data_IF_249635936296
#
_entry.id   IF_249635936296
#
_cell.length_a   1.000
_cell.length_b   1.000
_cell.length_c   1.000
_cell.angle_alpha   90.00
_cell.angle_beta   90.00
_cell.angle_gamma   90.00
#
_symmetry.space_group_name_H-M   'P 1'
#
loop_
_entity.id
_entity.type
_entity.pdbx_description
1 polymer ?
#
# COMPACT_ATOMS: atom_id res chain seq x y z
N UNK A 1 6.90 -11.91 8.54
CA UNK A 1 7.19 -11.53 7.90
C UNK A 1 6.41 -12.09 6.35
N UNK A 2 5.92 -11.55 5.49
CA UNK A 2 4.88 -12.33 4.15
C UNK A 2 5.67 -12.59 3.46
N UNK A 3 5.65 -13.54 3.03
CA UNK A 3 6.70 -14.68 2.11
C UNK A 3 6.27 -13.96 0.71
N UNK A 4 7.34 -13.01 0.54
CA UNK A 4 7.86 -12.29 -0.42
C UNK A 4 8.46 -13.24 -1.57
N UNK A 5 7.89 -13.77 -2.79
CA UNK A 5 8.67 -14.52 -3.90
C UNK A 5 8.62 -13.43 -4.86
N UNK A 6 9.94 -13.00 -5.13
CA UNK A 6 10.90 -11.66 -5.91
C UNK A 6 10.75 -12.33 -7.40
N UNK A 7 11.51 -13.25 -7.49
CA UNK A 7 11.30 -13.62 -9.33
C UNK A 7 11.06 -15.13 -9.42
N UNK A 8 10.78 -16.06 -8.89
CA UNK A 8 10.46 -17.52 -8.86
C UNK A 8 9.27 -17.65 -7.05
N UNK A 9 8.08 -18.19 -7.51
CA UNK A 9 7.59 -18.85 -6.86
C UNK A 9 6.06 -19.29 -6.78
N UNK A 10 4.78 -19.26 -5.87
CA UNK A 10 3.63 -20.08 -6.36
C UNK A 10 3.10 -18.98 -6.72
N UNK A 11 2.21 -18.99 -7.42
CA UNK A 11 0.85 -18.26 -7.72
C UNK A 11 -0.37 -17.92 -7.17
N UNK A 12 -1.32 -16.93 -6.86
CA UNK A 12 -2.49 -17.19 -6.07
C UNK A 12 -2.06 -17.45 -4.29
N UNK A 13 -2.73 -18.08 -3.02
CA UNK A 13 -2.57 -18.57 -2.20
C UNK A 13 -2.34 -19.87 -2.57
N UNK A 14 -1.70 -20.49 -1.21
CA UNK A 14 -1.35 -21.90 -1.48
C UNK A 14 -2.69 -22.98 -0.48
N UNK A 15 -4.04 -21.91 -0.41
CA UNK A 15 -5.36 -22.29 -0.23
C UNK A 15 -5.73 -23.26 -1.87
N UNK A 16 -5.40 -22.31 -3.12
CA UNK A 16 -5.59 -22.49 -4.21
C UNK A 16 -4.49 -22.59 -5.53
N UNK A 17 -3.34 -23.10 -4.96
CA UNK A 17 -2.46 -23.90 -5.13
C UNK A 17 -2.26 -25.23 -4.97
N UNK A 18 -2.62 -26.28 -5.56
CA UNK A 18 -2.62 -27.30 -5.66
C UNK A 18 -1.15 -27.64 -5.19
N UNK A 19 -0.92 -28.72 -4.05
CA UNK A 19 -0.19 -29.31 -3.50
C UNK A 19 0.51 -30.48 -4.35
N UNK A 20 1.78 -30.43 -4.14
CA UNK A 20 2.72 -31.74 -4.99
C UNK A 20 1.96 -32.63 -4.54
N UNK A 21 1.90 -33.86 -5.70
CA UNK A 21 1.28 -35.11 -5.11
C UNK A 21 1.99 -36.16 -4.21
N UNK A 22 3.38 -35.96 -4.63
CA UNK A 22 4.05 -36.57 -4.21
C UNK A 22 4.59 -36.46 -2.84
N UNK A 23 5.08 -35.05 -2.74
CA UNK A 23 5.57 -34.85 -1.57
C UNK A 23 5.10 -33.08 -0.95
N UNK A 24 3.67 -33.25 -0.56
CA UNK A 24 2.55 -32.32 -0.20
C UNK A 24 3.06 -31.17 0.62
N UNK A 25 4.50 -32.05 1.39
CA UNK A 25 4.94 -31.13 2.35
C UNK A 25 6.80 -31.06 2.51
N UNK A 26 7.04 -30.37 2.71
CA UNK A 26 8.78 -29.99 2.49
C UNK A 26 8.91 -30.21 4.24
N UNK A 27 10.95 -29.83 4.80
CA UNK A 27 10.91 -29.85 5.92
C UNK A 27 11.19 -28.23 5.86
N UNK A 28 10.72 -27.49 6.97
CA UNK A 28 11.33 -25.87 7.66
C UNK A 28 11.94 -25.76 7.59
N UNK A 29 12.42 -24.47 7.57
CA UNK A 29 13.93 -23.92 8.03
C UNK A 29 14.16 -24.30 9.13
N UNK A 30 15.59 -24.69 9.83
CA UNK A 30 16.07 -25.08 10.65
C UNK A 30 16.22 -23.84 11.68
N UNK A 31 16.29 -23.98 13.07
CA UNK A 31 16.19 -22.81 13.90
C UNK A 31 17.76 -22.42 14.25
N UNK A 32 18.57 -21.98 14.54
CA UNK A 32 19.68 -21.36 14.99
C UNK A 32 19.73 -21.07 16.24
N UNK A 33 20.88 -21.64 17.42
CA UNK A 33 20.80 -20.46 18.63
C UNK A 33 21.74 -20.81 18.60
N UNK A 34 22.57 -19.35 19.11
CA UNK A 34 24.03 -19.27 19.69
C UNK A 34 24.16 -20.29 20.85
N UNK A 35 25.02 -20.87 20.79
CA UNK A 35 25.78 -21.36 22.29
C UNK A 35 26.57 -20.87 22.94
N UNK A 36 26.77 -19.98 23.86
CA UNK A 36 27.55 -19.06 24.60
C UNK A 36 29.08 -19.74 24.64
N UNK A 37 29.11 -20.54 24.91
CA UNK A 37 30.22 -21.51 25.68
C UNK A 37 31.26 -21.97 24.45
N UNK A 38 30.68 -22.51 23.35
CA UNK A 38 31.55 -22.69 21.92
C UNK A 38 31.75 -21.47 20.95
N UNK A 39 31.07 -19.83 21.06
CA UNK A 39 30.38 -19.17 20.16
C UNK A 39 30.13 -19.80 18.85
N UNK A 40 29.25 -20.87 18.88
CA UNK A 40 28.85 -21.06 17.30
C UNK A 40 27.35 -21.71 17.42
N UNK A 41 26.73 -21.13 16.01
CA UNK A 41 25.33 -21.85 16.16
C UNK A 41 25.09 -23.07 16.09
N UNK A 42 24.11 -23.68 16.74
CA UNK A 42 23.70 -24.64 16.62
C UNK A 42 22.04 -24.95 16.07
N UNK A 43 22.00 -26.09 15.81
CA UNK A 43 20.43 -26.33 15.10
C UNK A 43 19.77 -26.87 16.42
N UNK A 44 19.09 -25.74 16.89
CA UNK A 44 18.10 -26.36 18.11
C UNK A 44 16.59 -27.20 18.11
N UNK A 45 15.95 -26.99 16.78
CA UNK A 45 14.72 -27.85 16.19
C UNK A 45 15.20 -29.17 15.79
N UNK A 46 14.84 -30.19 16.83
CA UNK A 46 14.51 -31.72 16.59
C UNK A 46 13.77 -31.80 15.85
N UNK A 47 12.46 -31.02 15.82
CA UNK A 47 11.13 -31.49 15.30
C UNK A 47 11.54 -30.39 14.00
N UNK A 48 11.37 -30.82 13.03
CA UNK A 48 11.43 -29.29 11.75
C UNK A 48 9.90 -29.13 11.80
N UNK A 49 9.42 -27.85 11.64
CA UNK A 49 7.84 -27.72 11.10
C UNK A 49 7.67 -28.04 9.43
N UNK A 50 6.74 -28.70 9.24
CA UNK A 50 6.52 -28.99 7.84
C UNK A 50 5.95 -27.47 7.18
N UNK A 51 6.46 -27.76 6.47
CA UNK A 51 5.52 -26.41 5.18
C UNK A 51 5.21 -26.60 3.89
N UNK A 52 4.03 -26.45 3.34
CA UNK A 52 3.18 -26.63 2.17
C UNK A 52 4.26 -26.42 1.27
N UNK A 53 4.55 -27.64 0.44
CA UNK A 53 5.60 -27.83 -0.91
C UNK A 53 3.92 -27.42 -2.18
N UNK A 54 3.86 -26.74 -2.82
CA UNK A 54 3.45 -25.76 -3.95
C UNK A 54 3.36 -26.86 -5.05
N UNK A 55 2.79 -27.22 -6.40
CA UNK A 55 2.82 -27.82 -6.99
C UNK A 55 3.88 -27.05 -7.95
N UNK A 56 4.79 -27.85 -8.55
CA UNK A 56 5.68 -26.75 -9.50
C UNK A 56 5.01 -26.38 -11.09
N UNK A 57 4.05 -26.91 -11.07
CA UNK A 57 3.16 -26.21 -12.38
C UNK A 57 2.48 -25.23 -12.02
N UNK A 58 2.39 -24.63 -10.59
CA UNK A 58 1.92 -23.44 -10.23
C UNK A 58 2.65 -22.52 -9.68
N UNK A 59 4.15 -22.76 -10.16
CA UNK A 59 5.02 -21.96 -9.97
C UNK A 59 5.67 -20.91 -11.39
N UNK A 60 5.85 -19.79 -11.13
CA UNK A 60 5.80 -18.83 -12.53
C UNK A 60 7.29 -17.68 -12.03
N UNK A 61 7.56 -17.02 -13.02
CA UNK A 61 8.56 -15.97 -12.97
C UNK A 61 7.87 -14.52 -12.27
N UNK A 62 8.42 -14.15 -11.58
CA UNK A 62 7.96 -12.89 -11.09
C UNK A 62 6.33 -12.68 -10.49
N UNK A 63 6.18 -13.81 -9.37
CA UNK A 63 5.11 -13.94 -9.03
C UNK A 63 4.84 -13.00 -8.14
N UNK A 64 3.08 -11.87 -8.61
CA UNK A 64 2.48 -11.18 -8.00
C UNK A 64 1.40 -10.88 -7.32
N UNK A 65 0.70 -12.18 -8.33
CA UNK A 65 -0.72 -12.69 -7.82
C UNK A 65 -0.74 -13.71 -6.23
N UNK A 66 -0.41 -13.23 -5.29
CA UNK A 66 0.13 -14.19 -4.16
C UNK A 66 -0.71 -13.96 -3.43
N UNK A 67 -1.47 -14.71 -2.70
CA UNK A 67 -1.59 -14.14 -1.16
C UNK A 67 -2.46 -15.24 -0.33
N UNK A 68 -1.79 -15.75 0.55
CA UNK A 68 -2.08 -16.83 1.51
C UNK A 68 -3.45 -17.13 2.08
N UNK A 69 -4.58 -15.71 2.10
CA UNK A 69 -5.99 -15.99 2.89
C UNK A 69 -6.87 -14.67 1.73
N UNK A 70 -6.30 -13.47 0.77
CA UNK A 70 -6.97 -12.95 0.04
C UNK A 70 -6.79 -13.34 -1.40
N UNK A 71 -7.11 -14.02 -1.88
CA UNK A 71 -6.56 -14.63 -3.15
C UNK A 71 -7.86 -14.10 -4.15
N UNK A 72 -9.04 -14.12 -3.78
CA UNK A 72 -10.46 -13.66 -4.31
C UNK A 72 -10.15 -12.10 -4.94
N UNK A 73 -9.42 -10.99 -3.72
CA UNK A 73 -8.91 -9.81 -4.55
C UNK A 73 -8.03 -10.03 -5.87
N UNK A 74 -7.77 -10.94 -6.35
CA UNK A 74 -6.78 -10.84 -7.39
C UNK A 74 -7.17 -11.37 -8.55
N UNK A 75 -8.39 -11.85 -8.59
CA UNK A 75 -9.47 -12.48 -9.64
C UNK A 75 -9.93 -11.15 -10.56
N UNK A 76 -9.92 -9.75 -9.70
CA UNK A 76 -10.53 -8.60 -10.75
C UNK A 76 -9.05 -8.31 -11.75
N UNK A 77 -8.09 -8.81 -11.55
CA UNK A 77 -6.44 -8.58 -12.67
C UNK A 77 -6.71 -9.98 -13.24
N UNK A 78 -7.14 -10.77 -12.99
CA UNK A 78 -6.28 -12.15 -14.00
C UNK A 78 -7.48 -12.25 -14.92
N UNK A 79 -7.89 -11.86 -16.29
CA UNK A 79 -8.62 -11.69 -16.94
C UNK A 79 -8.41 -12.86 -18.26
N UNK A 80 -9.34 -13.83 -18.85
CA UNK A 80 -10.11 -14.57 -18.43
C UNK A 80 -10.20 -15.31 -17.25
N UNK A 81 -11.33 -15.53 -16.28
CA UNK A 81 -11.02 -16.59 -14.76
C UNK A 81 -10.67 -17.67 -15.77
N UNK A 82 -9.33 -18.22 -15.42
CA UNK A 82 -9.04 -19.48 -15.48
C UNK A 82 -9.29 -20.98 -14.83
N UNK A 83 -10.30 -21.64 -15.17
CA UNK A 83 -10.49 -22.71 -13.86
C UNK A 83 -11.58 -23.45 -15.02
N UNK A 84 -11.18 -24.57 -14.81
CA UNK A 84 -12.27 -25.80 -15.60
C UNK A 84 -12.82 -26.94 -14.59
N UNK A 85 -14.11 -27.05 -14.40
CA UNK A 85 -14.33 -28.71 -13.48
C UNK A 85 -13.72 -29.52 -14.26
N UNK A 86 -12.80 -30.69 -13.16
CA UNK A 86 -12.01 -31.55 -13.65
C UNK A 86 -13.23 -32.72 -13.95
N UNK A 87 -12.44 -33.61 -15.30
CA UNK A 87 -12.94 -34.63 -16.20
C UNK A 87 -14.16 -35.05 -15.50
N UNK A 88 -13.21 -36.22 -13.94
CA UNK A 88 -14.11 -36.90 -13.38
C UNK A 88 -15.40 -35.90 -12.57
N UNK A 89 -15.81 -35.20 -13.08
CA UNK A 89 -17.07 -34.39 -12.33
C UNK A 89 -17.75 -33.35 -13.33
N UNK A 90 -17.39 -33.59 -14.79
CA UNK A 90 -17.99 -33.06 -15.76
C UNK A 90 -19.66 -33.42 -15.92
N UNK A 91 -19.85 -34.72 -15.26
CA UNK A 91 -20.82 -35.40 -14.98
C UNK A 91 -22.04 -34.98 -13.94
N UNK A 92 -21.72 -34.65 -13.07
CA UNK A 92 -22.52 -33.82 -11.42
C UNK A 92 -23.00 -32.58 -12.04
N UNK A 93 -24.51 -32.63 -12.21
CA UNK A 93 -25.40 -31.59 -12.25
C UNK A 93 -25.04 -30.49 -10.80
N UNK A 94 -25.26 -30.91 -10.17
CA UNK A 94 -25.79 -29.71 -9.33
C UNK A 94 -23.80 -29.32 -9.00
N UNK A 95 -22.17 -29.61 -9.43
CA UNK A 95 -21.59 -28.98 -9.67
C UNK A 95 -21.19 -27.96 -10.85
N UNK A 96 -21.65 -28.72 -11.59
CA UNK A 96 -21.99 -27.71 -13.27
C UNK A 96 -22.67 -26.73 -12.97
N UNK A 97 -24.03 -26.72 -12.54
CA UNK A 97 -24.73 -25.80 -12.33
C UNK A 97 -24.16 -24.48 -11.40
N UNK A 98 -23.92 -24.92 -9.74
CA UNK A 98 -22.98 -23.72 -9.13
C UNK A 98 -22.18 -23.00 -10.20
N UNK A 99 -21.08 -23.98 -10.68
CA UNK A 99 -20.17 -23.18 -11.83
C UNK A 99 -20.74 -22.33 -12.51
N UNK A 100 -21.95 -22.76 -13.41
CA UNK A 100 -22.04 -22.01 -14.45
C UNK A 100 -22.69 -20.51 -14.12
N UNK A 101 -23.60 -20.78 -12.56
CA UNK A 101 -24.42 -20.10 -11.66
C UNK A 101 -23.16 -18.69 -11.73
N UNK A 102 -21.83 -19.19 -10.86
CA UNK A 102 -20.41 -18.16 -10.60
C UNK A 102 -20.55 -17.55 -11.56
N UNK A 103 -19.99 -18.21 -12.82
CA UNK A 103 -19.70 -17.56 -14.12
C UNK A 103 -20.57 -16.79 -14.65
N UNK A 104 -21.66 -17.03 -14.61
CA UNK A 104 -22.75 -15.78 -15.13
C UNK A 104 -23.12 -14.34 -13.69
N UNK A 105 -22.96 -14.67 -12.71
CA UNK A 105 -22.85 -13.64 -11.52
C UNK A 105 -21.19 -12.67 -12.02
N UNK A 106 -20.11 -13.25 -12.39
CA UNK A 106 -19.08 -12.59 -12.60
C UNK A 106 -19.03 -11.71 -13.97
N UNK A 107 -19.74 -12.38 -14.86
CA UNK A 107 -20.51 -11.44 -16.23
C UNK A 107 -20.91 -10.80 -15.70
N UNK A 108 -21.90 -10.52 -14.92
CA UNK A 108 -22.98 -9.33 -14.30
C UNK A 108 -22.09 -8.50 -13.28
N UNK A 109 -20.79 -8.67 -13.10
CA UNK A 109 -20.26 -7.56 -12.28
C UNK A 109 -20.73 -7.55 -10.88
N UNK A 110 -21.35 -8.96 -10.43
CA UNK A 110 -22.13 -9.12 -9.13
C UNK A 110 -21.02 -9.74 -8.10
N UNK A 111 -19.75 -9.96 -8.05
CA UNK A 111 -18.74 -10.67 -7.28
C UNK A 111 -18.01 -9.75 -6.61
N UNK A 112 -18.20 -9.93 -5.57
CA UNK A 112 -16.87 -9.97 -4.90
C UNK A 112 -15.49 -10.54 -4.21
N UNK A 113 -14.67 -9.95 -3.97
CA UNK A 113 -13.52 -10.47 -3.82
C UNK A 113 -14.02 -11.37 -2.75
N UNK A 114 -15.17 -11.99 -1.58
CA UNK A 114 -15.33 -12.99 -0.63
C UNK A 114 -16.11 -13.71 -0.95
N UNK A 115 -16.99 -13.71 -2.11
CA UNK A 115 -17.33 -14.42 -3.13
C UNK A 115 -16.87 -15.49 -3.64
N UNK A 116 -15.34 -14.89 -4.49
CA UNK A 116 -14.48 -15.65 -5.15
C UNK A 116 -13.71 -16.69 -3.69
N UNK A 117 -13.46 -16.23 -2.71
CA UNK A 117 -12.99 -16.80 -1.67
C UNK A 117 -13.93 -18.14 -1.09
N UNK A 118 -15.29 -17.68 -1.20
CA UNK A 118 -16.00 -18.57 -1.06
C UNK A 118 -16.31 -19.88 -1.85
N UNK A 119 -16.53 -19.43 -3.19
CA UNK A 119 -16.58 -20.20 -4.27
C UNK A 119 -15.47 -21.34 -4.09
N UNK A 120 -13.74 -20.64 -4.63
CA UNK A 120 -12.75 -21.77 -4.25
C UNK A 120 -12.85 -22.58 -3.26
N UNK A 121 -13.22 -22.31 -2.20
CA UNK A 121 -13.18 -22.42 -0.82
C UNK A 121 -14.06 -23.71 -1.00
N UNK A 122 -15.25 -24.05 -1.48
CA UNK A 122 -15.91 -25.05 -1.84
C UNK A 122 -15.91 -25.89 -2.43
N UNK A 123 -15.69 -25.01 -4.08
CA UNK A 123 -15.70 -25.70 -5.19
C UNK A 123 -14.29 -26.07 -5.75
N UNK A 124 -13.55 -25.71 -4.85
CA UNK A 124 -11.56 -25.65 -5.48
C UNK A 124 -11.41 -27.28 -5.47
N UNK A 125 -12.04 -27.97 -4.91
CA UNK A 125 -11.14 -29.62 -4.72
C UNK A 125 -11.80 -30.28 -6.26
N UNK A 126 -12.81 -29.71 -6.77
CA UNK A 126 -13.65 -29.85 -8.05
C UNK A 126 -12.94 -29.23 -9.36
N UNK A 127 -12.07 -28.61 -9.51
CA UNK A 127 -11.82 -27.49 -10.23
C UNK A 127 -10.37 -27.71 -10.71
N UNK A 128 -9.93 -27.66 -11.99
CA UNK A 128 -8.65 -27.22 -12.49
C UNK A 128 -8.39 -25.70 -12.70
N UNK A 129 -7.60 -24.82 -11.61
CA UNK A 129 -7.21 -23.65 -11.45
C UNK A 129 -5.84 -23.34 -12.16
N UNK A 130 -5.96 -23.12 -13.36
CA UNK A 130 -4.78 -22.14 -14.36
C UNK A 130 -4.01 -21.29 -13.01
N UNK A 131 -3.08 -21.42 -13.05
CA UNK A 131 -1.82 -20.28 -12.71
C UNK A 131 -2.06 -19.00 -13.73
N UNK A 132 -1.88 -17.88 -13.28
CA UNK A 132 -1.52 -16.41 -13.72
C UNK A 132 -0.37 -16.41 -14.99
N UNK A 133 -0.83 -15.90 -15.61
CA UNK A 133 0.17 -15.94 -16.88
C UNK A 133 1.47 -14.57 -16.16
N UNK A 134 2.40 -14.80 -17.05
CA UNK A 134 3.65 -13.44 -16.55
C UNK A 134 2.95 -12.49 -16.83
N UNK A 135 2.07 -12.17 -18.15
CA UNK A 135 1.32 -11.08 -18.50
C UNK A 135 0.46 -10.53 -17.06
N UNK A 136 -0.37 -11.44 -16.66
CA UNK A 136 -1.39 -10.85 -15.62
C UNK A 136 -0.36 -10.71 -14.16
N UNK A 137 0.37 -11.11 -13.96
CA UNK A 137 1.43 -10.53 -13.17
C UNK A 137 2.32 -9.37 -13.23
N UNK A 138 2.54 -9.06 -14.78
CA UNK A 138 3.21 -7.78 -15.04
C UNK A 138 1.76 -6.25 -15.46
N UNK A 139 1.05 -7.44 -15.69
CA UNK A 139 -0.16 -6.04 -15.38
C UNK A 139 -0.75 -5.27 -13.86
N UNK A 140 -0.80 -6.19 -13.06
CA UNK A 140 -0.90 -6.49 -11.95
C UNK A 140 0.01 -5.48 -10.93
N UNK A 141 1.48 -5.93 -11.75
CA UNK A 141 2.69 -4.84 -10.99
C UNK A 141 2.39 -3.86 -11.64
N UNK A 142 2.35 -3.11 -12.74
CA UNK A 142 2.46 -1.50 -13.42
C UNK A 142 1.43 -0.86 -12.92
N UNK A 143 0.25 -1.69 -13.79
CA UNK A 143 -1.18 -1.11 -13.45
C UNK A 143 -1.67 -1.03 -11.77
N UNK A 144 -1.61 -1.67 -11.00
CA UNK A 144 -1.93 -1.58 -9.41
C UNK A 144 -0.88 -1.37 -8.49
N UNK A 145 0.10 -2.01 -8.70
CA UNK A 145 1.32 -1.68 -7.75
C UNK A 145 2.33 -0.38 -8.07
N UNK A 146 2.29 -0.75 -9.47
CA UNK A 146 3.37 0.63 -9.57
C UNK A 146 2.65 1.93 -9.76
N UNK A 147 1.07 2.53 -10.71
CA UNK A 147 0.38 3.18 -10.78
C UNK A 147 -0.22 3.34 -9.78
N UNK A 148 -1.20 2.59 -9.39
CA UNK A 148 -2.17 3.15 -8.41
C UNK A 148 -1.76 3.00 -6.66
N UNK A 149 -1.01 2.26 -6.41
CA UNK A 149 -0.62 1.84 -5.34
C UNK A 149 0.73 3.34 -4.87
N UNK A 150 1.68 2.97 -5.58
CA UNK A 150 2.59 4.31 -5.29
C UNK A 150 2.35 5.51 -6.23
N UNK A 151 2.53 5.76 -7.81
CA UNK A 151 2.12 6.90 -8.65
C UNK A 151 0.83 7.52 -7.69
N UNK A 152 -0.25 6.95 -7.49
CA UNK A 152 -1.48 7.87 -7.24
C UNK A 152 -0.87 8.22 -6.03
N UNK A 153 -0.20 7.54 -4.93
CA UNK A 153 -0.08 8.33 -3.76
C UNK A 153 1.23 9.40 -3.36
N UNK A 154 1.57 8.91 -4.51
CA UNK A 154 3.08 10.00 -4.50
C UNK A 154 2.33 11.34 -5.19
N UNK A 155 1.25 11.43 -5.95
CA UNK A 155 0.19 12.54 -6.49
C UNK A 155 -0.41 13.17 -5.52
N UNK A 156 -1.02 12.12 -4.31
CA UNK A 156 -1.06 12.77 -3.47
C UNK A 156 -0.91 13.35 -2.89
N UNK A 157 0.62 13.71 -2.74
CA UNK A 157 1.15 14.65 -2.07
C UNK A 157 1.68 15.62 -2.44
N UNK A 158 2.00 15.49 -3.40
CA UNK A 158 2.90 16.53 -4.33
C UNK A 158 1.60 17.39 -5.66
N UNK A 159 0.51 16.86 -5.78
CA UNK A 159 -0.63 17.32 -6.67
C UNK A 159 -1.98 18.06 -5.68
N UNK A 160 -2.44 16.88 -4.97
CA UNK A 160 -3.33 17.35 -4.33
C UNK A 160 -3.83 15.60 -4.31
N UNK A 161 -4.72 15.88 -3.25
CA UNK A 161 -5.85 14.46 -2.83
C UNK A 161 -7.49 14.86 -2.65
N UNK A 162 -8.22 13.59 -2.61
CA UNK A 162 -9.61 13.75 -3.42
C UNK A 162 -10.45 14.41 -1.90
N UNK A 163 -9.73 13.06 -1.33
CA UNK A 163 -10.59 12.56 0.03
C UNK A 163 -9.42 11.98 1.18
N UNK A 164 -9.76 11.62 2.01
CA UNK A 164 -9.33 10.76 3.19
C UNK A 164 -9.55 9.27 3.39
N UNK A 165 -10.71 9.05 2.75
CA UNK A 165 -10.97 7.57 2.01
C UNK A 165 -9.99 6.83 1.57
N UNK A 166 -9.78 5.54 1.86
CA UNK A 166 -9.27 4.71 1.42
C UNK A 166 -9.98 4.14 0.08
N UNK A 167 -9.24 4.07 -1.04
CA UNK A 167 -9.13 4.56 -2.27
C UNK A 167 -9.63 2.54 -2.75
N UNK A 168 -10.76 2.26 -3.74
CA UNK A 168 -11.16 0.90 -3.67
C UNK A 168 -10.66 0.85 -4.95
N UNK A 169 -10.11 1.11 -5.95
CA UNK A 169 -9.19 1.05 -7.58
C UNK A 169 -10.54 1.88 -8.22
N UNK A 170 -11.07 2.60 -8.11
CA UNK A 170 -12.30 3.48 -8.47
C UNK A 170 -12.01 4.78 -8.34
N UNK A 171 -12.67 5.55 -9.26
CA UNK A 171 -12.91 6.83 -9.44
C UNK A 171 -13.68 7.84 -7.93
N UNK A 172 -14.01 6.99 -7.15
CA UNK A 172 -14.79 7.24 -6.30
C UNK A 172 -14.16 8.49 -4.73
N UNK A 173 -12.94 7.39 -4.31
CA UNK A 173 -12.56 7.86 -3.27
C UNK A 173 -11.05 7.33 -3.60
N UNK A 174 -10.46 7.98 -2.81
CA UNK A 174 -8.43 8.31 -2.31
C UNK A 174 -7.78 8.10 -3.72
N UNK A 175 -8.23 9.06 -4.53
CA UNK A 175 -7.62 10.06 -5.83
C UNK A 175 -6.67 10.58 -5.52
N UNK A 176 -5.95 11.11 -6.38
CA UNK A 176 -5.03 12.45 -6.01
C UNK A 176 -5.84 13.11 -7.37
N UNK A 177 -6.24 14.71 -6.79
CA UNK A 177 -6.61 15.79 -8.02
C UNK A 177 -5.39 16.51 -8.03
N UNK A 178 -5.69 17.33 -9.03
CA UNK A 178 -4.80 18.97 -9.63
C UNK A 178 -5.63 19.73 -8.90
N UNK A 179 -6.99 20.29 -8.69
CA UNK A 179 -7.42 21.23 -8.71
C UNK A 179 -7.72 22.35 -10.03
N UNK A 180 -7.19 21.64 -11.19
CA UNK A 180 -7.47 21.87 -12.53
C UNK A 180 -8.75 21.26 -13.29
N UNK A 181 -9.44 22.30 -13.31
CA UNK A 181 -11.01 21.30 -13.49
C UNK A 181 -11.17 20.68 -14.70
N UNK A 182 -10.27 20.99 -16.19
CA UNK A 182 -9.92 20.13 -17.23
C UNK A 182 -9.88 18.37 -16.54
N UNK A 183 -8.69 19.06 -15.89
CA UNK A 183 -7.83 17.56 -16.13
C UNK A 183 -8.69 17.12 -14.89
N UNK A 184 -9.05 17.05 -14.24
CA UNK A 184 -9.87 16.25 -12.93
C UNK A 184 -10.96 15.65 -13.34
N UNK A 185 -11.50 16.89 -14.52
CA UNK A 185 -13.31 16.26 -14.79
C UNK A 185 -13.00 15.21 -15.78
N UNK A 186 -11.86 14.84 -16.62
CA UNK A 186 -11.54 13.79 -17.70
C UNK A 186 -11.23 12.61 -16.86
N UNK A 187 -10.58 12.36 -15.46
CA UNK A 187 -10.07 11.58 -14.94
C UNK A 187 -11.41 11.09 -13.87
N UNK A 188 -12.26 12.02 -13.35
CA UNK A 188 -12.99 11.74 -12.10
C UNK A 188 -14.11 11.87 -12.37
N UNK A 189 -14.88 12.34 -13.25
CA UNK A 189 -15.61 13.02 -13.52
C UNK A 189 -16.38 14.76 -13.21
N UNK A 190 -17.63 14.74 -13.27
CA UNK A 190 -17.75 16.42 -13.14
C UNK A 190 -17.60 17.08 -11.58
N UNK A 191 -16.27 17.33 -11.00
CA UNK A 191 -15.93 17.44 -10.05
C UNK A 191 -16.86 18.88 -9.19
N UNK A 192 -17.81 19.62 -9.81
CA UNK A 192 -18.81 21.16 -9.27
C UNK A 192 -19.94 19.79 -9.28
N UNK A 193 -20.24 19.11 -9.35
CA UNK A 193 -21.51 18.21 -8.79
C UNK A 193 -21.29 17.29 -7.80
N UNK A 194 -20.18 17.38 -6.85
CA UNK A 194 -19.81 16.46 -5.59
C UNK A 194 -20.96 16.75 -5.01
N UNK A 195 -21.30 15.69 -3.98
CA UNK A 195 -21.77 16.02 -2.79
C UNK A 195 -21.12 17.43 -2.03
N UNK A 196 -21.87 18.46 -0.46
CA UNK A 196 -21.24 19.68 -0.02
C UNK A 196 -20.18 18.31 0.73
N UNK A 197 -20.77 17.66 1.54
CA UNK A 197 -19.62 16.66 2.38
C UNK A 197 -17.97 16.41 1.54
N UNK A 198 -18.36 15.63 0.23
CA UNK A 198 -17.15 15.53 -0.76
C UNK A 198 -16.16 16.99 -1.38
N UNK A 199 -17.07 18.21 -1.22
CA UNK A 199 -16.62 19.47 -1.74
C UNK A 199 -15.86 19.80 -0.24
N UNK A 200 -16.77 19.71 0.86
CA UNK A 200 -16.34 20.18 2.30
C UNK A 200 -15.16 19.62 3.06
N UNK A 201 -14.24 18.22 2.70
CA UNK A 201 -13.88 17.60 3.30
C UNK A 201 -12.43 17.96 3.46
N UNK A 202 -12.22 18.06 4.57
CA UNK A 202 -10.98 18.93 5.12
C UNK A 202 -10.15 18.49 4.65
N UNK A 203 -9.90 17.30 3.99
CA UNK A 203 -8.70 16.18 3.16
C UNK A 203 -8.87 16.59 1.74
N UNK A 204 -9.65 17.78 1.48
CA UNK A 204 -9.73 17.37 -0.22
C UNK A 204 -8.45 19.30 -0.45
N UNK A 205 -7.42 18.57 -1.16
CA UNK A 205 -6.35 19.23 -0.58
C UNK A 205 -6.05 19.79 -2.44
N UNK A 206 -5.74 20.94 -2.95
CA UNK A 206 -5.18 20.99 -4.37
C UNK A 206 -3.74 21.55 -4.05
N UNK A 207 -2.75 21.59 -4.96
CA UNK A 207 -1.74 21.89 -5.40
C UNK A 207 -1.24 22.30 -6.50
N UNK A 208 -2.29 22.46 -7.74
CA UNK A 208 -2.36 22.66 -9.08
C UNK A 208 -0.67 22.14 -9.25
N UNK A 209 -0.27 21.05 -9.15
CA UNK A 209 1.35 20.96 -9.43
C UNK A 209 2.22 21.48 -8.82
N UNK A 210 2.06 22.30 -8.07
CA UNK A 210 2.94 23.47 -8.18
C UNK A 210 4.47 22.86 -7.36
N UNK A 211 4.37 21.88 -6.42
CA UNK A 211 5.29 21.05 -5.67
C UNK A 211 5.58 20.12 -6.50
N UNK A 212 5.37 19.48 -7.62
CA UNK A 212 5.43 18.95 -8.57
C UNK A 212 6.46 19.39 -9.28
N UNK A 213 6.14 20.19 -10.13
CA UNK A 213 6.68 21.19 -11.25
C UNK A 213 8.38 21.55 -9.94
N UNK A 214 8.38 21.97 -9.30
CA UNK A 214 8.97 22.59 -8.63
C UNK A 214 10.13 21.73 -8.68
N UNK A 215 9.77 20.33 -7.31
CA UNK A 215 10.58 18.83 -7.58
C UNK A 215 11.07 18.51 -9.18
N UNK A 216 10.63 18.80 -10.10
CA UNK A 216 11.14 18.48 -11.06
C UNK A 216 11.97 19.09 -11.92
N UNK A 217 12.06 20.66 -11.19
CA UNK A 217 12.76 21.93 -12.05
C UNK A 217 14.17 21.25 -11.28
N UNK A 218 13.91 20.89 -9.77
CA UNK A 218 15.17 20.98 -8.84
C UNK A 218 15.92 19.41 -9.34
N UNK A 219 15.41 18.36 -9.49
CA UNK A 219 15.60 17.00 -10.78
C UNK A 219 16.39 17.64 -11.41
N UNK A 220 15.98 18.34 -12.42
CA UNK A 220 16.69 18.46 -13.31
C UNK A 220 17.75 19.21 -13.13
N UNK A 221 17.80 20.60 -12.20
CA UNK A 221 19.27 21.37 -11.81
C UNK A 221 19.88 20.27 -11.28
N UNK A 222 19.54 19.33 -10.86
CA UNK A 222 20.64 18.44 -10.00
C UNK A 222 21.39 17.77 -10.99
N UNK A 223 20.59 17.00 -11.86
CA UNK A 223 20.96 16.45 -12.85
C UNK A 223 22.22 17.31 -13.61
N UNK A 224 21.93 18.49 -13.92
CA UNK A 224 23.06 19.61 -14.59
C UNK A 224 24.26 19.90 -14.12
N UNK A 225 24.07 20.12 -12.53
CA UNK A 225 25.01 20.77 -11.92
C UNK A 225 25.76 20.09 -10.53
N UNK A 226 25.07 18.91 -10.65
CA UNK A 226 25.62 18.21 -9.63
C UNK A 226 25.68 16.30 -9.78
N UNK A 227 25.84 16.03 -10.90
CA UNK A 227 25.54 14.37 -11.62
C UNK A 227 26.16 13.50 -9.96
N UNK A 228 26.66 13.60 -9.43
CA UNK A 228 26.71 12.48 -8.41
C UNK A 228 25.69 12.46 -6.72
N UNK A 229 25.08 13.66 -6.79
CA UNK A 229 24.15 13.33 -5.83
C UNK A 229 22.68 13.59 -6.61
N UNK A 230 22.92 13.90 -7.78
CA UNK A 230 21.72 13.46 -8.58
C UNK A 230 21.72 12.12 -8.79
N UNK A 231 22.37 10.68 -8.74
CA UNK A 231 22.79 9.55 -9.09
C UNK A 231 21.95 9.31 -7.64
N UNK A 232 22.80 9.57 -6.19
CA UNK A 232 22.58 9.12 -4.71
C UNK A 232 20.74 9.64 -4.54
N UNK A 233 20.04 10.86 -4.92
CA UNK A 233 18.94 11.10 -4.36
C UNK A 233 18.43 10.28 -5.41
N UNK A 234 18.41 9.55 -6.66
CA UNK A 234 17.46 8.72 -8.05
C UNK A 234 17.22 7.60 -7.32
N UNK A 235 18.53 6.79 -6.74
CA UNK A 235 18.97 5.87 -6.16
C UNK A 235 18.44 5.63 -5.05
N UNK A 236 18.30 6.44 -3.92
CA UNK A 236 17.50 6.26 -2.52
C UNK A 236 16.04 6.43 -3.04
N UNK A 237 15.38 7.53 -3.73
CA UNK A 237 14.34 7.55 -4.65
C UNK A 237 13.57 6.40 -4.67
N UNK A 238 14.12 5.87 -5.87
CA UNK A 238 13.97 4.59 -5.87
C UNK A 238 13.57 3.54 -5.53
N UNK A 239 14.84 3.60 -4.55
CA UNK A 239 15.17 2.03 -3.74
C UNK A 239 13.77 2.29 -2.46
N UNK A 240 13.53 3.58 -1.85
CA UNK A 240 13.16 4.04 -0.68
C UNK A 240 11.37 4.00 -0.93
N UNK A 241 10.98 4.32 -2.44
CA UNK A 241 9.79 4.17 -3.60
C UNK A 241 9.31 2.82 -4.03
N UNK A 242 9.61 2.91 -5.41
CA UNK A 242 9.22 1.74 -6.10
C UNK A 242 9.92 0.22 -6.16
N UNK A 243 11.03 0.14 -5.48
CA UNK A 243 11.83 -1.45 -5.33
C UNK A 243 11.23 -1.51 -3.72
N UNK A 244 10.69 -0.77 -3.08
CA UNK A 244 10.31 -1.29 -1.67
C UNK A 244 8.66 -1.70 -2.20
N UNK A 245 8.03 -0.99 -3.07
CA UNK A 245 6.46 -1.73 -3.66
C UNK A 245 6.93 -2.75 -4.31
N UNK A 246 7.58 -2.87 -4.88
CA UNK A 246 8.20 -4.44 -5.72
C UNK A 246 8.40 -5.28 -4.34
N UNK A 247 9.35 -4.77 -3.66
CA UNK A 247 9.40 -6.14 -2.56
C UNK A 247 8.74 -6.42 -1.60
N UNK A 248 8.01 -5.92 -1.24
CA UNK A 248 6.51 -5.91 -0.37
C UNK A 248 5.81 -6.78 -0.62
N UNK A 249 5.10 -6.41 -1.92
CA UNK A 249 4.44 -7.46 -2.95
C UNK A 249 3.11 -7.09 -2.43
N UNK A 250 2.13 -5.76 -1.71
CA UNK A 250 1.27 -5.90 -1.37
C UNK A 250 0.09 -6.19 -2.37
N UNK A 251 -0.98 -6.94 -1.14
CA UNK A 251 -2.29 -6.91 -1.98
C UNK A 251 -2.88 -6.01 -2.24
N UNK A 252 -3.92 -6.40 -3.59
CA UNK A 252 -5.11 -5.22 -3.71
C UNK A 252 -6.20 -4.79 -1.86
N UNK A 253 -6.65 -3.64 -1.96
CA UNK A 253 -7.61 -3.50 -0.88
C UNK A 253 -7.47 -3.61 0.18
N UNK A 254 -5.50 -2.67 0.43
CA UNK A 254 -4.85 -2.69 1.85
C UNK A 254 -6.27 -1.99 2.34
N UNK A 255 -6.19 -1.87 4.12
CA UNK A 255 -6.98 -1.37 4.77
C UNK A 255 -6.93 0.50 4.48
N UNK A 256 -5.45 0.42 4.71
CA UNK A 256 -5.15 2.24 4.59
C UNK A 256 -3.59 2.32 3.95
N UNK A 257 -3.22 3.42 2.89
CA UNK A 257 -2.01 3.82 2.88
C UNK A 257 -0.89 3.63 4.44
N UNK A 258 0.07 3.29 3.40
CA UNK A 258 1.26 2.69 4.18
C UNK A 258 2.02 4.00 4.61
N UNK A 259 1.86 5.14 5.13
CA UNK A 259 2.98 6.18 4.59
C UNK A 259 4.02 5.80 4.97
N UNK A 260 4.64 5.02 6.14
CA UNK A 260 5.77 5.43 6.81
C UNK A 260 6.81 4.28 5.82
N UNK A 261 6.22 3.27 5.30
CA UNK A 261 6.50 2.36 4.05
C UNK A 261 7.40 3.75 2.68
N UNK A 262 6.91 4.58 2.17
CA UNK A 262 7.21 5.41 1.01
C UNK A 262 7.57 6.62 1.41
N UNK A 263 7.77 7.15 3.33
CA UNK A 263 8.31 8.35 3.34
C UNK A 263 9.60 9.08 2.73
N UNK A 264 10.45 7.82 2.32
CA UNK A 264 12.13 8.13 2.52
C UNK A 264 11.73 8.85 0.86
N UNK A 265 11.17 8.11 -0.03
CA UNK A 265 10.78 8.53 -1.32
C UNK A 265 10.71 9.78 -1.55
N UNK A 266 9.26 10.08 -0.65
CA UNK A 266 8.64 11.41 -0.45
C UNK A 266 9.52 12.74 -0.11
N UNK A 267 10.38 11.79 0.91
CA UNK A 267 11.21 12.63 1.64
C UNK A 267 12.67 13.09 0.66
N UNK A 268 13.36 12.91 -0.42
CA UNK A 268 13.93 12.77 -1.11
C UNK A 268 13.35 13.57 -2.41
N UNK A 269 12.17 13.54 -2.65
CA UNK A 269 11.46 14.35 -3.84
C UNK A 269 11.59 15.70 -2.95
N UNK A 270 11.11 16.02 -1.69
CA UNK A 270 11.12 17.56 -1.64
C UNK A 270 12.73 17.70 -0.93
N UNK A 271 13.72 17.30 -1.18
CA UNK A 271 15.11 17.80 -1.41
C UNK A 271 14.80 18.41 -3.47
N UNK A 272 14.51 17.64 -3.82
CA UNK A 272 14.18 18.02 -5.11
C UNK A 272 13.65 19.31 -5.22
N UNK A 273 12.12 19.70 -4.25
CA UNK A 273 11.58 21.13 -4.17
C UNK A 273 12.53 22.15 -3.75
N UNK A 274 13.14 21.86 -2.69
CA UNK A 274 14.45 23.01 -2.54
C UNK A 274 15.51 23.07 -3.33
N UNK A 275 15.63 22.01 -3.96
CA UNK A 275 16.98 22.22 -5.38
C UNK A 275 15.95 22.94 -6.03
N UNK A 276 14.89 23.16 -6.88
CA UNK A 276 14.12 23.60 -7.57
C UNK A 276 13.81 24.92 -7.49
N UNK A 277 13.75 25.30 -6.11
CA UNK A 277 13.84 26.62 -5.48
C UNK A 277 15.02 27.60 -5.94
N UNK A 278 16.12 27.04 -5.48
CA UNK A 278 17.47 27.27 -6.00
C UNK A 278 17.63 27.87 -7.40
N UNK A 279 17.32 26.29 -7.96
CA UNK A 279 17.79 26.57 -9.57
C UNK A 279 17.17 28.05 -10.26
N UNK A 280 15.80 27.97 -9.85
CA UNK A 280 15.46 29.63 -10.05
C UNK A 280 15.75 30.78 -9.96
N UNK A 281 16.42 30.49 -8.12
CA UNK A 281 17.05 31.50 -7.40
C UNK A 281 18.68 31.99 -8.23
N UNK A 282 19.05 31.13 -8.73
CA UNK A 282 20.06 31.13 -9.51
C UNK A 282 19.86 31.86 -10.94
N UNK A 283 18.60 30.99 -11.66
CA UNK A 283 18.14 31.88 -12.83
C UNK A 283 17.96 33.65 -12.68
N UNK A 284 17.45 33.95 -12.06
CA UNK A 284 17.11 35.31 -11.78
C UNK A 284 17.96 36.16 -11.19
N UNK A 285 18.99 35.45 -10.62
CA UNK A 285 20.23 36.65 -10.05
C UNK A 285 20.90 36.72 -11.02
N UNK A 286 20.96 36.63 -11.98
CA UNK A 286 21.40 36.82 -13.69
C UNK A 286 20.42 38.32 -14.37
N UNK A 287 19.41 38.32 -14.27
CA UNK A 287 18.48 39.30 -15.08
C UNK A 287 18.07 40.13 -13.76
N UNK A 288 17.34 40.28 -13.26
CA UNK A 288 16.62 40.76 -12.37
C UNK A 288 17.12 41.52 -10.86
N UNK A 289 16.31 42.64 -11.01
CA UNK A 289 16.36 43.70 -10.04
C UNK A 289 16.43 43.19 -7.81
N UNK A 290 16.83 43.59 -7.52
CA UNK A 290 16.79 43.22 -6.12
C UNK A 290 15.10 43.35 -5.51
N UNK A 291 14.38 44.02 -5.95
CA UNK A 291 13.01 44.34 -5.72
C UNK A 291 12.48 42.66 -6.32
N UNK A 292 12.66 42.26 -7.43
CA UNK A 292 12.23 40.89 -8.50
C UNK A 292 12.43 39.82 -7.71
N UNK A 293 13.48 39.90 -7.34
CA UNK A 293 13.74 38.94 -6.78
C UNK A 293 13.24 38.63 -5.02
N UNK A 294 13.27 39.65 -4.57
CA UNK A 294 12.29 39.57 -3.29
C UNK A 294 11.05 38.78 -3.70
N UNK A 295 10.03 39.28 -4.43
CA UNK A 295 8.77 39.07 -5.16
C UNK A 295 9.23 37.67 -5.40
N UNK A 296 9.86 37.13 -6.11
CA UNK A 296 9.68 35.87 -6.36
C UNK A 296 10.29 34.86 -5.32
N UNK A 297 10.88 35.35 -4.25
CA UNK A 297 11.26 34.62 -3.13
C UNK A 297 9.90 34.28 -2.38
N UNK A 298 8.98 35.23 -2.29
CA UNK A 298 7.51 35.59 -1.46
C UNK A 298 6.72 34.01 -2.26
N UNK A 299 6.78 34.61 -3.38
CA UNK A 299 6.22 33.39 -4.34
C UNK A 299 6.12 32.27 -4.29
N UNK A 300 7.67 31.60 -4.34
CA UNK A 300 8.19 30.27 -4.20
C UNK A 300 7.56 30.00 -3.01
N UNK A 301 7.51 30.64 -2.09
CA UNK A 301 7.34 30.21 -0.40
C UNK A 301 5.80 30.13 -0.69
N UNK A 302 5.18 31.12 -1.04
CA UNK A 302 3.76 31.14 -1.18
C UNK A 302 3.18 30.01 -1.88
N UNK A 303 3.58 29.53 -2.94
CA UNK A 303 3.16 28.46 -3.66
C UNK A 303 3.37 27.25 -3.58
N UNK A 304 4.23 26.60 -2.79
CA UNK A 304 4.49 25.31 -2.38
C UNK A 304 4.60 25.21 -0.84
N UNK A 305 5.65 25.83 0.34
CA UNK A 305 5.68 25.57 2.03
C UNK A 305 4.44 26.27 2.26
N UNK A 306 4.11 27.36 1.70
CA UNK A 306 2.85 27.86 2.53
C UNK A 306 1.30 27.22 2.05
N UNK A 307 1.13 26.79 0.82
CA UNK A 307 -0.09 26.54 0.43
C UNK A 307 -0.53 24.83 0.72
N UNK A 308 0.81 24.03 1.07
CA UNK A 308 0.60 22.99 1.68
C UNK A 308 0.35 22.80 2.88
N UNK A 309 1.08 23.60 3.77
CA UNK A 309 0.81 23.59 4.73
C UNK A 309 -0.65 24.03 5.61
N UNK A 310 -0.56 25.49 5.03
CA UNK A 310 -1.97 26.00 5.30
C UNK A 310 -3.34 24.78 4.40
N UNK A 311 -3.22 24.02 3.82
CA UNK A 311 -3.96 23.12 3.13
C UNK A 311 -4.03 22.18 3.91
N UNK A 312 -3.15 21.80 4.79
CA UNK A 312 -2.72 20.51 5.59
C UNK A 312 -2.81 20.51 6.68
N UNK A 313 -3.24 21.93 7.14
CA UNK A 313 -3.13 21.82 8.62
C UNK A 313 -4.27 21.36 9.57
N UNK A 314 -4.77 21.81 9.05
CA UNK A 314 -6.71 21.50 9.85
C UNK A 314 -6.81 20.14 10.18
N UNK A 315 -6.60 19.06 9.03
CA UNK A 315 -6.42 17.83 9.12
C UNK A 315 -5.01 17.05 9.72
N UNK A 316 -4.39 17.84 10.49
CA UNK A 316 -2.92 17.55 10.75
C UNK A 316 -3.05 17.82 11.98
N UNK A 317 -3.50 18.92 12.92
CA UNK A 317 -3.58 19.42 13.76
C UNK A 317 -4.12 18.35 14.69
N UNK A 318 -3.25 17.46 15.85
CA UNK A 318 -3.65 16.72 16.63
C UNK A 318 -4.30 17.34 18.30
N UNK A 319 -4.15 18.98 18.13
CA UNK A 319 -3.73 19.40 19.44
C UNK A 319 -5.16 18.98 20.31
N UNK A 320 -6.28 19.05 19.93
CA UNK A 320 -7.35 18.54 20.56
C UNK A 320 -7.74 16.67 20.32
N UNK A 321 -7.02 15.82 20.45
CA UNK A 321 -7.39 14.68 20.07
C UNK A 321 -6.73 14.01 21.41
N UNK A 322 -7.58 13.91 22.39
CA UNK A 322 -7.92 13.01 23.40
C UNK A 322 -8.16 11.57 23.47
N UNK A 323 -9.09 11.13 22.53
CA UNK A 323 -9.98 10.23 22.91
C UNK A 323 -9.08 8.60 23.06
N UNK A 324 -7.30 8.47 22.86
CA UNK A 324 -6.72 7.42 23.06
C UNK A 324 -6.52 7.74 24.44
N UNK A 325 -6.36 8.70 25.37
CA UNK A 325 -6.15 9.31 26.46
C UNK A 325 -7.30 8.39 27.76
N UNK A 326 -8.27 9.48 27.21
CA UNK A 326 -9.41 9.45 27.35
C UNK A 326 -10.28 7.91 27.70
N UNK A 327 -9.98 6.88 27.17
CA UNK A 327 -10.02 5.46 26.78
C UNK A 327 -9.45 4.59 27.86
N UNK A 328 -8.28 4.86 27.56
CA UNK A 328 -7.17 4.13 28.25
C UNK A 328 -7.24 4.52 29.83
N UNK A 329 -7.44 5.91 30.23
CA UNK A 329 -7.81 6.24 31.54
C UNK A 329 -9.43 5.69 31.62
N UNK A 330 -10.68 5.58 30.86
CA UNK A 330 -11.38 4.52 31.34
C UNK A 330 -11.42 2.98 31.64
N UNK A 331 -10.33 2.81 30.96
CA UNK A 331 -9.89 1.21 31.10
C UNK A 331 -9.41 0.83 32.62
N UNK A 332 -8.65 1.76 33.18
CA UNK A 332 -7.93 1.76 33.95
C UNK A 332 -8.76 2.13 35.32
N UNK A 333 -9.78 3.43 35.17
CA UNK A 333 -10.37 3.77 36.46
C UNK A 333 -11.86 2.51 36.39
N UNK A 334 -11.74 1.79 35.40
CA UNK A 334 -13.32 0.32 35.26
C UNK A 334 -12.63 -0.75 36.38
N UNK A 335 -10.82 -0.61 37.07
CA UNK A 335 -10.78 -1.64 37.60
C UNK A 335 -10.39 -1.24 39.09
N UNK A 336 -11.50 -2.43 40.25
CA UNK A 336 -10.51 -1.72 41.36
C UNK A 336 -9.44 -1.76 42.09
N UNK A 337 -9.64 -1.08 42.68
CA UNK A 337 -8.26 -0.03 43.39
C UNK A 337 -7.58 -1.28 44.47
N UNK A 338 -8.38 -1.91 44.90
CA UNK A 338 -8.40 -2.82 45.88
C UNK A 338 -7.79 -4.23 45.56
N UNK A 339 -7.64 -4.53 44.18
CA UNK A 339 -7.67 -5.66 43.54
C UNK A 339 -6.42 -5.69 42.86
N UNK A 340 -5.69 -7.24 43.07
CA UNK A 340 -5.12 -7.16 42.03
C UNK A 340 -5.72 -7.66 40.72
N UNK A 341 -5.49 -6.96 39.68
CA UNK A 341 -6.04 -7.39 38.60
C UNK A 341 -5.54 -6.76 37.10
N UNK A 342 -5.77 -7.82 36.17
CA UNK A 342 -4.79 -8.63 35.14
C UNK A 342 -5.95 -7.43 33.65
N UNK A 343 -5.26 -6.88 32.82
CA UNK A 343 -6.11 -6.56 31.97
C UNK A 343 -5.36 -6.90 30.77
N UNK A 344 -5.99 -7.76 29.89
CA UNK A 344 -5.63 -8.46 28.28
C UNK A 344 -6.06 -7.24 27.18
N UNK A 345 -5.30 -6.66 26.61
CA UNK A 345 -5.22 -6.32 25.51
C UNK A 345 -4.93 -7.24 24.01
N UNK A 346 -5.58 -6.60 22.59
CA UNK A 346 -5.67 -7.11 21.71
C UNK A 346 -4.71 -6.29 20.60
N UNK A 347 -3.66 -5.95 20.43
CA UNK A 347 -3.32 -5.03 19.17
C UNK A 347 -2.73 -4.18 20.12
N UNK A 348 -1.83 -3.26 19.54
CA UNK A 348 -1.18 -1.86 19.88
C UNK A 348 -2.01 -0.97 20.29
N UNK A 349 -3.10 -0.55 19.76
CA UNK A 349 -3.92 0.46 19.65
C UNK A 349 -4.10 0.85 21.41
N UNK A 350 -4.53 -0.40 22.04
CA UNK A 350 -5.27 -0.80 23.18
C UNK A 350 -3.65 -0.83 24.55
N UNK A 351 -3.07 -1.07 24.11
CA UNK A 351 -1.70 -1.68 24.80
C UNK A 351 -0.97 -0.49 24.73
N UNK A 352 -0.72 0.28 24.00
CA UNK A 352 0.27 1.74 23.83
C UNK A 352 -0.41 2.72 24.50
N UNK A 353 -2.28 3.13 24.79
CA UNK A 353 -2.51 3.81 25.26
C UNK A 353 -2.60 3.79 26.57
N UNK A 354 -2.90 2.51 27.16
CA UNK A 354 -2.66 1.87 28.29
C UNK A 354 -1.44 2.33 29.10
N UNK A 355 0.07 1.80 28.42
CA UNK A 355 1.15 2.06 28.94
C UNK A 355 1.33 3.22 28.88
N UNK A 356 1.01 4.45 28.03
CA UNK A 356 1.17 5.99 27.98
C UNK A 356 0.78 6.48 29.45
N UNK A 357 -0.85 6.06 29.87
CA UNK A 357 -1.10 6.10 31.33
C UNK A 357 -0.48 5.73 32.49
N UNK A 358 -0.22 4.93 32.45
CA UNK A 358 0.48 4.32 33.40
C UNK A 358 1.96 4.52 33.47
N UNK A 359 3.17 4.69 32.29
CA UNK A 359 4.38 4.94 32.94
C UNK A 359 4.39 6.23 32.37
N UNK A 360 3.40 7.33 31.48
CA UNK A 360 4.09 8.81 31.20
C UNK A 360 3.08 9.72 32.07
N UNK A 361 1.79 9.35 32.09
CA UNK A 361 0.99 10.39 33.37
C UNK A 361 0.62 9.89 34.50
N UNK A 362 1.70 8.57 35.16
CA UNK A 362 1.81 7.99 36.56
C UNK A 362 -0.02 7.72 36.87
N UNK A 363 -0.75 7.57 35.83
CA UNK A 363 -2.27 7.85 36.09
C UNK A 363 -2.38 5.55 36.16
N UNK A 364 -2.52 5.75 37.57
CA UNK A 364 -2.61 3.97 38.42
C UNK A 364 -1.27 3.24 37.91
#
# INVERSE_FOLDING_TARGET
YPKTYLFYGPMFSDMYAPQDEKEPYVDGKPKYERDYKTNKYKIVNYWKDSEINSNSNHRGLIPRLWSSSHAGNYMNFTNPLKFEILDRYKSEEVIVESVNEFISRDLQGELSGDDYNEFFRSLGPYLNISKPSLFDNLDFLFSYQINYMYWRYFLWNFAGRQNDVQGEYNILNGNWISGINFIDQLRLGNQSELSEDQKNNKARNTYFFLPLIMGIIGLMYCYKYDIKSFWTLLLLFLFTGLALKFYLNERPFEPRERDYALVGSFYIFSIWIGMGFTAIMNYIHKYENKASRSIIYVLCIAAVPFLMGYNNWDDHDRSDRYTAQSISKAYLQSIDEDKDAMIFTIGDNDTFALWYAQEIEEFR
#
